data_IF_534639700798
#
_entry.id   IF_534639700798
#
_cell.length_a   1.000
_cell.length_b   1.000
_cell.length_c   1.000
_cell.angle_alpha   90.00
_cell.angle_beta   90.00
_cell.angle_gamma   90.00
#
_symmetry.space_group_name_H-M   'P 1'
#
loop_
_entity.id
_entity.type
_entity.pdbx_description
1 polymer ?
#
# COMPACT_ATOMS: atom_id res chain seq x y z
N UNK A 1 -9.83 7.68 -24.96
CA UNK A 1 -10.84 7.41 -23.94
C UNK A 1 -10.19 7.08 -22.94
N UNK A 2 -9.95 7.14 -21.71
CA UNK A 2 -9.03 6.62 -21.11
C UNK A 2 -9.94 5.46 -20.74
N UNK A 3 -9.18 4.30 -20.20
CA UNK A 3 -10.41 3.05 -19.69
C UNK A 3 -10.48 3.66 -17.91
N UNK A 4 -11.40 3.47 -17.76
CA UNK A 4 -11.95 3.31 -16.13
C UNK A 4 -11.27 2.51 -15.14
N UNK A 5 -10.28 2.15 -14.41
CA UNK A 5 -10.01 1.40 -13.71
C UNK A 5 -11.39 1.07 -12.48
N UNK A 6 -11.77 0.24 -12.44
CA UNK A 6 -13.03 -0.16 -11.30
C UNK A 6 -12.53 -0.70 -10.24
N UNK A 7 -12.56 -0.47 -8.93
CA UNK A 7 -12.34 -1.03 -7.37
C UNK A 7 -11.96 -2.28 -7.78
N UNK A 8 -12.89 -3.38 -8.42
CA UNK A 8 -12.92 -4.37 -8.28
C UNK A 8 -11.45 -5.17 -9.17
N UNK A 9 -11.43 -4.10 -10.56
CA UNK A 9 -9.81 -4.23 -11.20
C UNK A 9 -8.76 -3.79 -10.47
N UNK A 10 -8.96 -3.04 -9.41
CA UNK A 10 -7.63 -2.95 -8.63
C UNK A 10 -7.39 -3.72 -7.75
N UNK A 11 -8.39 -4.20 -6.84
CA UNK A 11 -8.46 -5.30 -6.35
C UNK A 11 -7.74 -6.41 -6.97
N UNK A 12 -8.43 -7.02 -8.19
CA UNK A 12 -7.53 -8.03 -8.65
C UNK A 12 -6.56 -8.24 -9.14
N UNK A 13 -5.85 -7.16 -9.46
CA UNK A 13 -4.79 -6.68 -9.82
C UNK A 13 -3.55 -6.58 -8.60
N UNK A 14 -4.26 -6.82 -7.33
CA UNK A 14 -3.56 -6.45 -6.58
C UNK A 14 -2.79 -5.13 -5.81
N UNK A 15 -3.45 -4.24 -6.88
CA UNK A 15 -3.06 -2.90 -6.27
C UNK A 15 -3.72 -2.24 -5.21
N UNK A 16 -4.78 -2.73 -5.01
CA UNK A 16 -6.00 -2.62 -3.44
C UNK A 16 -5.59 -3.93 -2.95
N UNK A 17 -5.72 -3.80 -1.56
CA UNK A 17 -5.83 -4.68 -0.77
C UNK A 17 -7.09 -4.92 0.64
N UNK A 18 -6.55 -5.82 1.29
CA UNK A 18 -7.23 -5.96 2.44
C UNK A 18 -6.31 -6.30 3.18
N UNK A 19 -5.97 -5.21 4.23
CA UNK A 19 -4.46 -5.33 4.76
C UNK A 19 -5.22 -4.21 6.24
N UNK A 20 -4.83 -4.98 7.52
CA UNK A 20 -5.40 -3.60 8.70
C UNK A 20 -4.16 -2.87 8.84
N UNK A 21 -4.35 -1.69 9.00
CA UNK A 21 -3.46 -0.68 9.59
C UNK A 21 -2.11 -0.80 10.91
N UNK A 22 -2.93 -2.16 11.11
CA UNK A 22 -2.09 -2.49 12.46
C UNK A 22 -1.11 -3.48 11.82
N UNK A 23 -0.85 -3.42 10.34
CA UNK A 23 0.13 -4.63 9.96
C UNK A 23 0.85 -3.74 8.76
N UNK A 24 0.31 -2.62 8.29
CA UNK A 24 1.03 -1.60 7.91
C UNK A 24 2.37 -1.53 8.00
N UNK A 25 3.15 -1.35 9.47
CA UNK A 25 3.77 -1.19 10.29
C UNK A 25 4.84 -2.29 9.99
N UNK A 26 4.71 -3.31 9.75
CA UNK A 26 5.77 -4.69 9.66
C UNK A 26 5.91 -4.43 7.92
N UNK A 27 4.95 -4.03 7.19
CA UNK A 27 5.04 -4.29 5.65
C UNK A 27 6.21 -2.98 5.57
N UNK A 28 6.07 -2.24 5.61
CA UNK A 28 6.74 -1.42 5.71
C UNK A 28 8.46 -1.26 6.17
N UNK A 29 8.52 -2.17 7.31
CA UNK A 29 9.69 -2.68 7.52
C UNK A 29 10.20 -3.38 6.31
N UNK A 30 9.70 -4.89 6.17
CA UNK A 30 9.67 -5.75 5.52
C UNK A 30 10.37 -4.83 4.05
N UNK A 31 9.39 -3.75 3.48
CA UNK A 31 10.11 -3.18 2.20
C UNK A 31 11.58 -2.23 2.29
N UNK A 32 11.74 -1.75 3.67
CA UNK A 32 12.90 -1.46 4.33
C UNK A 32 14.06 -1.93 4.13
N UNK A 33 14.02 -3.04 4.99
CA UNK A 33 14.80 -4.49 4.66
C UNK A 33 15.18 -4.74 3.47
N UNK A 34 14.13 -5.28 2.84
CA UNK A 34 14.65 -5.62 1.79
C UNK A 34 14.71 -4.07 0.25
N UNK A 35 14.70 -2.99 0.70
CA UNK A 35 15.63 -1.92 0.02
C UNK A 35 16.78 -2.17 0.78
N UNK A 36 17.00 -1.61 1.65
CA UNK A 36 18.53 -1.80 1.84
C UNK A 36 19.53 -3.09 1.74
N UNK A 37 19.11 -4.61 1.29
CA UNK A 37 19.78 -6.01 0.79
C UNK A 37 19.99 -5.32 -0.15
N UNK A 38 18.98 -4.79 -1.22
CA UNK A 38 18.94 -4.22 -2.89
C UNK A 38 19.81 -3.24 -3.48
N UNK A 39 20.20 -2.43 -2.40
CA UNK A 39 20.58 -0.65 -2.06
C UNK A 39 19.42 -0.06 -2.67
N UNK A 40 18.33 -0.50 -3.18
CA UNK A 40 17.04 0.82 -3.41
C UNK A 40 16.67 1.40 -2.33
N UNK A 41 15.74 2.50 -3.06
CA UNK A 41 14.90 3.48 -1.83
C UNK A 41 13.31 3.07 -2.60
N UNK A 42 12.60 2.54 -2.18
CA UNK A 42 11.00 2.82 -2.78
C UNK A 42 10.39 3.03 -1.89
N UNK A 43 9.74 4.46 -2.52
CA UNK A 43 8.94 4.93 -1.71
C UNK A 43 7.21 4.35 -1.99
N UNK A 44 7.28 3.66 -1.36
CA UNK A 44 5.83 2.47 -1.71
C UNK A 44 4.72 3.31 -1.01
N UNK A 45 3.98 3.43 -1.56
CA UNK A 45 2.42 3.40 -1.67
C UNK A 45 1.48 2.73 -1.24
N UNK A 46 0.79 2.52 -0.30
CA UNK A 46 -0.04 0.69 -0.45
C UNK A 46 -1.42 1.74 -0.19
N UNK A 47 -1.99 1.26 -1.15
CA UNK A 47 -3.45 1.37 -1.20
C UNK A 47 -4.06 0.10 -0.47
N UNK A 48 -5.03 0.38 0.42
CA UNK A 48 -6.13 -0.39 1.14
C UNK A 48 -7.50 -0.32 1.72
N UNK A 49 -8.06 -1.36 1.39
CA UNK A 49 -9.77 -0.85 2.19
C UNK A 49 -9.54 -0.74 3.54
N UNK A 50 -10.40 0.68 3.73
CA UNK A 50 -10.21 1.12 5.98
C UNK A 50 -11.09 0.40 6.27
N UNK A 51 -10.30 -0.46 7.56
CA UNK A 51 -10.72 -1.25 8.36
C UNK A 51 -11.37 -0.61 9.34
N UNK A 52 -10.98 0.40 9.34
CA UNK A 52 -11.94 1.93 10.42
C UNK A 52 -12.76 2.40 9.92
N UNK A 53 -12.84 2.44 9.01
CA UNK A 53 -14.68 2.93 7.96
C UNK A 53 -14.67 2.35 6.84
N UNK A 54 -15.92 1.29 7.02
CA UNK A 54 -16.10 1.03 6.01
C UNK A 54 -16.70 1.78 4.70
N UNK A 55 -16.60 1.16 3.58
CA UNK A 55 -16.64 1.71 2.36
C UNK A 55 -15.61 2.70 1.89
N UNK A 56 -14.82 2.90 2.68
CA UNK A 56 -13.50 3.91 2.04
C UNK A 56 -12.07 3.01 2.23
N UNK A 57 -11.15 3.90 1.50
CA UNK A 57 -9.73 3.48 0.65
C UNK A 57 -9.08 4.33 1.60
N UNK A 58 -7.95 4.09 1.92
CA UNK A 58 -6.89 4.87 2.82
C UNK A 58 -5.90 4.31 2.19
N UNK A 59 -4.76 5.51 2.21
CA UNK A 59 -3.51 5.33 2.18
C UNK A 59 -2.33 5.56 2.60
N UNK A 60 -1.68 4.60 2.59
CA UNK A 60 -0.53 4.24 3.57
C UNK A 60 1.23 4.71 2.74
N UNK A 61 1.77 5.72 3.05
CA UNK A 61 3.20 6.08 2.68
C UNK A 61 4.02 5.85 3.62
N UNK A 62 5.41 5.03 3.20
CA UNK A 62 6.52 5.22 3.79
C UNK A 62 7.46 6.52 3.63
N UNK A 63 7.30 6.67 4.84
CA UNK A 63 7.76 8.43 5.65
C UNK A 63 9.69 8.56 5.77
N UNK A 64 9.96 8.37 4.86
CA UNK A 64 11.28 8.06 4.58
C UNK A 64 12.23 9.42 5.29
N UNK A 65 11.59 10.68 5.86
CA UNK A 65 12.25 12.09 6.30
C UNK A 65 11.72 11.60 7.86
N UNK A 66 12.25 11.38 8.34
CA UNK A 66 12.43 11.72 10.00
C UNK A 66 14.03 11.92 10.64
#
# INVERSE_FOLDING_TARGET
>A
MGEYQSILSLFNNRILTFTSVKNMKKVFKATEENDRKCGTLTRAIYLRFCDENAGHISFAFTNLNK
#
